data_IF_383981070094
#
_entry.id   IF_383981070094
#
_cell.length_a   1.000
_cell.length_b   1.000
_cell.length_c   1.000
_cell.angle_alpha   90.00
_cell.angle_beta   90.00
_cell.angle_gamma   90.00
#
_symmetry.space_group_name_H-M   'P 1'
#
loop_
_entity.id
_entity.type
_entity.pdbx_description
1 polymer ?
#
# COMPACT_ATOMS: atom_id res chain seq x y z
N UNK A 1 -63.62 32.91 -4.99
CA UNK A 1 -63.13 32.77 -5.75
C UNK A 1 -61.57 33.39 -6.30
N UNK A 2 -61.34 32.61 -7.08
CA UNK A 2 -59.44 32.80 -7.70
C UNK A 2 -58.49 32.16 -6.64
N UNK A 3 -58.09 31.13 -6.54
CA UNK A 3 -57.01 30.34 -7.16
C UNK A 3 -55.42 30.59 -6.65
N UNK A 4 -54.47 29.79 -6.35
CA UNK A 4 -53.84 28.98 -6.90
C UNK A 4 -53.19 28.17 -6.30
N UNK A 5 -53.14 26.55 -6.18
CA UNK A 5 -52.02 25.85 -6.88
C UNK A 5 -50.75 26.27 -6.84
N UNK A 6 -50.05 25.17 -5.75
CA UNK A 6 -48.74 24.77 -5.96
C UNK A 6 -47.92 25.16 -6.20
N UNK A 7 -46.81 25.59 -5.35
CA UNK A 7 -45.06 25.59 -5.56
C UNK A 7 -44.45 24.44 -5.07
N UNK A 8 -44.93 23.64 -4.69
CA UNK A 8 -43.73 22.22 -4.05
C UNK A 8 -42.36 22.29 -5.60
N UNK A 9 -41.75 23.15 -5.24
CA UNK A 9 -40.93 23.52 -6.31
C UNK A 9 -39.64 24.36 -6.01
N UNK A 10 -38.80 23.52 -4.66
CA UNK A 10 -36.99 24.63 -4.67
C UNK A 10 -35.91 23.20 -3.66
N UNK A 11 -36.92 22.21 -4.30
CA UNK A 11 -35.66 21.26 -3.77
C UNK A 11 -34.76 21.12 -4.92
N UNK A 12 -33.60 21.23 -4.74
CA UNK A 12 -32.21 21.43 -5.62
C UNK A 12 -31.54 22.34 -5.64
N UNK A 13 -31.37 23.01 -4.37
CA UNK A 13 -30.15 23.75 -4.36
C UNK A 13 -28.91 23.10 -3.85
N UNK A 14 -27.99 22.53 -4.68
CA UNK A 14 -26.71 22.46 -4.67
C UNK A 14 -26.23 21.62 -3.38
N UNK A 15 -27.16 19.91 -3.88
CA UNK A 15 -25.88 18.75 -3.24
C UNK A 15 -25.12 18.29 -4.76
N UNK A 16 -24.48 19.71 -4.88
CA UNK A 16 -23.33 19.17 -6.15
C UNK A 16 -22.59 18.04 -5.47
N UNK A 17 -22.65 16.55 -5.34
CA UNK A 17 -21.38 16.31 -4.91
C UNK A 17 -20.56 16.85 -6.44
N UNK A 18 -19.95 17.12 -6.92
CA UNK A 18 -18.98 16.92 -7.45
C UNK A 18 -18.09 15.86 -7.16
N UNK A 19 -18.16 14.76 -7.67
CA UNK A 19 -17.39 13.54 -7.61
C UNK A 19 -16.07 13.74 -8.45
N UNK A 20 -15.18 14.84 -7.34
CA UNK A 20 -13.69 14.98 -8.43
C UNK A 20 -13.01 13.94 -8.44
N UNK A 21 -13.17 13.20 -9.61
CA UNK A 21 -12.31 11.89 -9.67
C UNK A 21 -10.72 12.42 -9.97
N UNK A 22 -10.60 12.92 -9.05
CA UNK A 22 -9.20 13.01 -8.37
C UNK A 22 -8.37 11.64 -9.16
N UNK A 23 -7.04 11.32 -9.91
CA UNK A 23 -6.47 10.53 -10.72
C UNK A 23 -5.86 9.70 -9.46
N UNK A 24 -6.37 8.40 -8.89
CA UNK A 24 -5.44 7.74 -7.21
C UNK A 24 -3.89 7.95 -8.10
N UNK A 25 -3.09 8.59 -6.68
CA UNK A 25 -1.68 8.56 -7.28
C UNK A 25 -0.91 8.17 -6.62
N UNK A 26 0.35 8.16 -6.43
CA UNK A 26 0.85 7.57 -5.17
C UNK A 26 1.29 8.59 -4.48
N UNK A 27 1.26 8.30 -2.92
CA UNK A 27 1.34 9.29 -2.16
C UNK A 27 2.82 10.10 -2.22
N UNK A 28 3.24 10.95 -1.05
CA UNK A 28 4.41 11.34 -0.82
C UNK A 28 4.70 10.70 0.22
N UNK A 29 6.22 10.67 0.58
CA UNK A 29 7.05 9.80 1.81
C UNK A 29 6.12 10.13 2.97
N UNK A 30 5.79 11.47 3.22
CA UNK A 30 5.30 12.01 4.54
C UNK A 30 3.73 11.64 4.46
N UNK A 31 3.03 11.34 3.65
CA UNK A 31 1.79 10.73 4.02
C UNK A 31 2.10 8.77 4.68
N UNK A 32 3.33 8.33 4.03
CA UNK A 32 3.55 7.18 4.27
C UNK A 32 3.84 6.94 5.50
N UNK A 33 5.08 8.23 6.15
CA UNK A 33 5.05 8.23 7.45
C UNK A 33 4.48 8.35 8.03
N UNK A 34 3.07 9.34 8.07
CA UNK A 34 2.06 9.57 8.75
C UNK A 34 1.00 8.28 8.94
N UNK A 35 0.64 7.26 8.15
CA UNK A 35 0.08 6.22 7.77
C UNK A 35 0.88 5.41 8.68
N UNK A 36 2.26 5.15 8.49
CA UNK A 36 2.52 4.52 9.74
C UNK A 36 2.65 4.49 11.16
N UNK A 37 2.67 5.89 11.18
CA UNK A 37 2.73 6.22 12.51
C UNK A 37 1.34 5.92 13.06
N UNK A 38 -0.20 6.09 12.38
CA UNK A 38 -1.21 5.76 12.64
C UNK A 38 -1.61 3.98 12.89
N UNK A 39 -0.39 2.90 12.42
CA UNK A 39 -0.55 1.84 12.09
C UNK A 39 -0.05 1.34 13.54
N UNK A 40 0.74 2.12 14.19
CA UNK A 40 2.15 1.62 15.34
C UNK A 40 0.73 1.98 16.64
N UNK A 41 0.09 3.05 16.28
CA UNK A 41 -1.22 3.72 17.23
C UNK A 41 -2.15 2.63 17.86
N UNK A 42 -2.43 1.74 16.68
CA UNK A 42 -3.69 0.49 16.70
C UNK A 42 -3.54 -0.37 17.70
N UNK A 43 -4.01 -0.35 18.56
CA UNK A 43 -4.38 -1.04 20.06
C UNK A 43 -4.31 -2.79 19.38
N UNK A 44 -4.68 -2.98 18.49
CA UNK A 44 -5.56 -4.56 18.42
C UNK A 44 -4.53 -4.88 17.02
N UNK A 45 -4.01 -5.86 17.33
CA UNK A 45 -3.34 -6.95 16.03
C UNK A 45 -4.37 -6.90 14.88
N UNK A 46 -5.49 -7.07 15.14
CA UNK A 46 -6.83 -7.48 14.04
C UNK A 46 -6.90 -6.36 13.12
N UNK A 47 -7.06 -5.60 13.97
CA UNK A 47 -7.49 -3.98 13.32
C UNK A 47 -6.02 -3.56 12.26
N UNK A 48 -5.10 -3.42 13.23
CA UNK A 48 -3.69 -3.85 12.45
C UNK A 48 -3.68 -4.35 11.03
N UNK A 49 -3.81 -5.63 10.89
CA UNK A 49 -4.21 -6.20 9.95
C UNK A 49 -5.27 -5.79 8.89
N UNK A 50 -6.16 -5.54 9.36
CA UNK A 50 -7.72 -4.93 8.09
C UNK A 50 -6.68 -3.53 8.17
N UNK A 51 -5.79 -2.28 8.66
CA UNK A 51 -5.85 -1.45 8.29
C UNK A 51 -4.74 -1.39 7.02
N UNK A 52 -3.53 -2.70 7.38
CA UNK A 52 -2.93 -2.97 6.46
C UNK A 52 -3.65 -3.57 5.48
N UNK A 53 -4.15 -4.60 5.23
CA UNK A 53 -4.99 -5.19 4.14
C UNK A 53 -5.88 -4.42 3.21
N UNK A 54 -6.34 -3.28 3.55
CA UNK A 54 -7.22 -1.76 3.31
C UNK A 54 -5.80 -1.25 2.08
N UNK A 55 -4.89 -0.54 3.23
CA UNK A 55 -3.62 -0.18 2.56
C UNK A 55 -2.69 -0.99 0.73
N UNK A 56 -2.96 -1.88 1.44
CA UNK A 56 -2.37 -2.98 0.34
C UNK A 56 -3.13 -2.67 -1.06
N UNK A 57 -4.79 -2.91 -0.84
CA UNK A 57 -5.61 -3.04 -1.84
C UNK A 57 -5.19 -1.80 -2.32
N UNK A 58 -6.03 -0.54 -1.75
CA UNK A 58 -5.27 1.10 -2.66
C UNK A 58 -4.53 1.24 -3.06
N UNK A 59 -2.90 0.85 -2.76
CA UNK A 59 -1.87 1.18 -3.45
C UNK A 59 -2.05 -0.07 -4.67
N UNK A 60 -2.69 -0.97 -4.70
CA UNK A 60 -2.31 -1.77 -5.84
C UNK A 60 -3.69 -0.76 -6.63
N UNK A 61 -4.35 -0.20 -6.51
CA UNK A 61 -5.18 0.11 -7.50
C UNK A 61 -4.05 1.54 -8.34
N UNK A 62 -2.57 2.01 -7.88
CA UNK A 62 -2.58 2.93 -8.14
C UNK A 62 -1.48 2.64 -9.42
N UNK A 63 -1.44 2.73 -10.80
CA UNK A 63 -0.57 2.21 -11.49
C UNK A 63 0.85 3.08 -11.63
N UNK A 64 1.88 2.19 -11.47
CA UNK A 64 3.39 3.22 -11.13
C UNK A 64 3.62 3.36 -12.31
N UNK A 65 2.90 3.29 -13.44
CA UNK A 65 3.70 4.04 -14.35
C UNK A 65 4.22 5.13 -14.86
N UNK A 66 4.39 6.03 -13.87
CA UNK A 66 4.31 7.72 -13.32
C UNK A 66 6.03 7.36 -12.07
N UNK A 67 5.98 6.88 -11.73
CA UNK A 67 7.16 6.90 -10.76
C UNK A 67 8.52 5.83 -11.13
N UNK A 68 9.44 7.15 -11.33
CA UNK A 68 10.87 6.59 -11.52
C UNK A 68 11.58 5.61 -10.13
N UNK A 69 11.70 4.20 -10.85
CA UNK A 69 12.50 3.21 -9.80
C UNK A 69 13.82 4.15 -9.41
N UNK A 70 14.40 5.14 -10.08
CA UNK A 70 15.41 6.05 -9.98
C UNK A 70 14.88 7.19 -9.19
N UNK A 71 15.90 7.31 -8.19
CA UNK A 71 15.98 8.86 -7.31
C UNK A 71 16.82 9.60 -7.88
N UNK A 72 16.12 10.79 -7.91
CA UNK A 72 17.10 11.78 -8.73
C UNK A 72 17.35 13.30 -7.73
N UNK A 73 18.36 13.04 -6.71
CA UNK A 73 18.82 13.95 -6.00
C UNK A 73 19.45 15.04 -6.40
N UNK A 74 18.92 16.15 -6.43
CA UNK A 74 19.50 17.71 -7.73
C UNK A 74 20.19 17.87 -5.79
N UNK A 75 22.02 18.19 -6.18
CA UNK A 75 22.27 18.62 -5.22
C UNK A 75 22.62 20.14 -5.18
N UNK A 76 22.65 21.43 -4.31
CA UNK A 76 23.59 22.28 -4.93
C UNK A 76 24.97 22.60 -4.92
N UNK A 77 25.26 23.68 -5.53
CA UNK A 77 26.62 23.91 -5.31
C UNK A 77 27.14 24.36 -3.97
N UNK A 78 27.99 23.37 -3.06
CA UNK A 78 28.50 23.96 -1.68
C UNK A 78 27.57 23.13 -1.08
N UNK A 79 26.54 22.43 -1.44
CA UNK A 79 25.32 21.73 -0.41
C UNK A 79 26.05 20.37 -0.57
N UNK A 80 25.69 19.65 1.18
CA UNK A 80 26.21 18.46 1.38
C UNK A 80 25.03 17.42 0.40
N UNK A 81 25.52 16.14 -0.32
CA UNK A 81 24.35 15.49 -0.96
C UNK A 81 23.23 15.01 0.56
N UNK A 82 23.63 14.71 1.83
CA UNK A 82 22.79 14.47 2.82
C UNK A 82 22.13 15.73 3.34
N UNK A 83 22.21 16.47 2.97
CA UNK A 83 21.18 17.96 3.30
C UNK A 83 20.25 18.24 2.33
N UNK A 84 20.86 17.91 1.07
CA UNK A 84 19.98 17.88 -0.52
C UNK A 84 18.91 16.68 -0.20
N UNK A 85 19.16 15.16 0.22
CA UNK A 85 18.86 14.36 0.40
C UNK A 85 17.15 14.67 1.18
N UNK A 86 18.33 15.44 2.61
CA UNK A 86 17.03 15.48 3.75
C UNK A 86 15.89 16.83 3.40
N UNK A 87 16.40 17.79 2.29
CA UNK A 87 15.53 19.28 1.56
C UNK A 87 14.27 18.20 0.25
N UNK A 88 14.69 16.80 0.09
CA UNK A 88 14.17 16.26 -0.94
C UNK A 88 13.57 14.86 -0.55
N UNK A 89 13.58 14.45 0.49
CA UNK A 89 12.98 13.00 1.06
C UNK A 89 11.27 13.28 1.04
N UNK A 90 11.00 14.53 1.82
CA UNK A 90 9.54 14.43 1.73
C UNK A 90 9.38 14.72 0.11
N UNK A 91 9.51 14.80 -0.57
CA UNK A 91 8.97 15.24 -2.19
C UNK A 91 8.76 13.99 -3.14
N UNK A 92 9.54 12.64 -2.65
CA UNK A 92 9.16 11.73 -3.44
C UNK A 92 8.20 11.07 -3.03
N UNK A 93 7.26 10.55 -4.31
CA UNK A 93 6.32 9.86 -4.34
C UNK A 93 6.77 8.22 -3.77
N UNK A 94 6.64 8.01 -2.94
CA UNK A 94 6.58 6.44 -2.94
C UNK A 94 5.66 5.60 -2.62
N UNK A 95 5.69 3.93 -2.31
CA UNK A 95 4.60 3.46 -1.81
C UNK A 95 5.57 2.53 -0.43
N UNK A 96 4.50 2.73 0.29
CA UNK A 96 5.24 1.13 1.29
C UNK A 96 5.04 -0.26 1.36
N UNK A 97 6.69 -0.73 1.30
CA UNK A 97 6.86 -2.07 0.77
C UNK A 97 5.79 -3.32 1.75
N UNK A 98 5.27 -4.12 1.19
CA UNK A 98 4.45 -4.70 2.12
C UNK A 98 5.04 -6.45 1.98
N UNK A 99 5.28 -7.13 2.82
CA UNK A 99 6.00 -8.57 2.88
C UNK A 99 5.34 -9.39 3.83
N UNK A 100 5.21 -10.20 2.79
CA UNK A 100 4.44 -11.58 3.66
C UNK A 100 5.53 -12.89 3.81
N UNK A 101 6.08 -12.86 5.01
CA UNK A 101 7.35 -14.23 5.06
C UNK A 101 6.45 -15.63 5.95
N UNK A 102 6.57 -16.44 5.55
CA UNK A 102 6.14 -17.53 5.50
C UNK A 102 7.87 -19.11 5.74
N UNK A 103 7.96 -19.47 6.52
CA UNK A 103 9.27 -20.35 6.43
C UNK A 103 10.23 -19.88 5.93
N UNK A 104 10.68 -18.74 6.31
CA UNK A 104 12.12 -17.98 5.46
C UNK A 104 11.99 -17.47 4.06
N UNK A 105 10.89 -17.58 3.69
CA UNK A 105 10.10 -17.61 2.31
C UNK A 105 9.54 -15.87 2.20
N UNK A 106 9.87 -14.42 1.77
CA UNK A 106 9.33 -13.59 1.68
C UNK A 106 8.53 -13.28 -0.04
N UNK A 107 7.42 -13.17 0.41
CA UNK A 107 6.48 -12.31 -0.52
C UNK A 107 5.95 -11.20 -0.40
N UNK A 108 6.39 -10.25 -1.83
CA UNK A 108 6.15 -9.16 -1.83
C UNK A 108 4.74 -8.74 -2.07
N UNK A 109 3.70 -8.17 -1.33
CA UNK A 109 2.11 -8.15 -1.61
C UNK A 109 1.93 -6.71 -2.00
N UNK A 110 2.30 -7.20 -3.17
CA UNK A 110 1.74 -6.02 -4.46
C UNK A 110 0.56 -6.56 -5.39
N UNK A 111 -0.60 -5.85 -5.53
CA UNK A 111 -1.69 -7.02 -6.60
C UNK A 111 -1.05 -6.21 -7.68
N UNK A 112 -0.31 -5.40 -8.13
CA UNK A 112 0.04 -4.91 -9.77
C UNK A 112 0.96 -5.70 -10.10
N UNK A 113 1.42 -6.66 -9.72
CA UNK A 113 2.64 -7.47 -9.82
C UNK A 113 1.81 -8.68 -9.64
N UNK A 114 1.26 -8.78 -8.57
CA UNK A 114 0.63 -10.49 -8.47
C UNK A 114 -0.33 -10.25 -8.10
N UNK A 115 -1.93 -10.23 -8.73
CA UNK A 115 -2.88 -10.10 -8.36
C UNK A 115 -3.69 -10.73 -7.87
N UNK A 116 -2.89 -12.64 -8.04
CA UNK A 116 -3.17 -13.48 -7.22
C UNK A 116 -3.23 -13.34 -5.49
N UNK A 117 -2.48 -12.64 -4.69
CA UNK A 117 -2.71 -12.12 -3.51
C UNK A 117 -3.93 -11.55 -3.14
N UNK A 118 -4.66 -10.69 -3.56
CA UNK A 118 -5.69 -10.46 -3.84
C UNK A 118 -6.62 -11.69 -3.28
N UNK A 119 -6.73 -12.93 -3.29
CA UNK A 119 -7.40 -14.22 -2.52
C UNK A 119 -6.92 -14.14 -1.56
N UNK A 120 -5.68 -14.06 -1.26
CA UNK A 120 -4.47 -14.66 -0.04
C UNK A 120 -4.96 -13.21 1.39
N UNK A 121 -4.79 -12.27 0.88
CA UNK A 121 -5.22 -11.31 2.07
C UNK A 121 -6.55 -11.48 2.75
N UNK A 122 -7.49 -12.53 1.80
CA UNK A 122 -9.06 -13.02 2.46
C UNK A 122 -8.70 -13.61 3.95
N UNK A 123 -7.15 -13.92 3.66
CA UNK A 123 -7.39 -15.18 4.91
C UNK A 123 -6.58 -14.67 6.01
N UNK A 124 -6.25 -13.46 6.03
CA UNK A 124 -5.25 -12.42 6.92
C UNK A 124 -5.97 -12.13 8.42
N UNK A 125 -5.82 -12.72 9.35
CA UNK A 125 -6.60 -11.99 10.64
C UNK A 125 -5.83 -12.63 11.90
N UNK A 126 -6.43 -12.28 13.37
CA UNK A 126 -5.19 -12.49 13.89
C UNK A 126 -4.67 -13.91 14.06
N UNK A 127 -5.50 -15.17 13.94
CA UNK A 127 -4.71 -16.59 14.06
C UNK A 127 -3.63 -16.87 12.70
N UNK A 128 -3.81 -16.71 11.55
CA UNK A 128 -3.19 -16.80 10.79
C UNK A 128 -1.96 -15.99 10.35
N UNK A 129 -2.03 -14.70 10.61
CA UNK A 129 -1.16 -13.78 11.16
C UNK A 129 -0.26 -13.50 12.45
N UNK A 130 1.08 -14.28 13.02
CA UNK A 130 1.67 -14.10 13.56
C UNK A 130 2.25 -13.25 14.11
N UNK A 131 2.75 -12.50 13.56
CA UNK A 131 3.70 -10.99 14.09
C UNK A 131 3.49 -9.92 12.71
N UNK A 132 3.66 -8.39 13.38
CA UNK A 132 3.49 -7.65 12.47
C UNK A 132 4.83 -6.84 13.00
N UNK A 133 5.75 -6.51 12.02
CA UNK A 133 6.77 -5.67 12.12
C UNK A 133 6.83 -4.78 11.23
N UNK A 134 7.29 -3.59 11.76
CA UNK A 134 7.43 -2.25 11.02
C UNK A 134 8.89 -1.72 10.93
N UNK A 135 9.50 -1.45 9.88
CA UNK A 135 10.46 -1.01 9.58
C UNK A 135 10.53 0.39 9.02
N UNK A 136 11.18 1.48 9.68
CA UNK A 136 11.61 3.01 8.93
C UNK A 136 12.51 3.03 8.71
N UNK A 137 12.75 3.79 8.05
CA UNK A 137 14.07 4.77 7.05
C UNK A 137 15.26 3.75 6.84
N UNK A 138 16.53 3.60 7.39
CA UNK A 138 17.53 3.01 7.41
C UNK A 138 17.30 1.58 7.68
N UNK A 139 16.40 1.27 8.66
CA UNK A 139 16.31 -0.29 8.53
C UNK A 139 15.38 -0.69 7.70
N UNK A 140 14.66 -0.08 6.74
CA UNK A 140 13.75 -0.55 5.80
C UNK A 140 14.71 -0.66 4.53
N UNK A 141 15.60 0.46 4.81
CA UNK A 141 15.89 0.63 3.26
C UNK A 141 17.62 -0.62 3.39
N UNK A 142 17.87 -0.40 4.38
CA UNK A 142 18.95 -1.58 4.34
C UNK A 142 18.77 -3.25 3.93
N UNK A 143 17.71 -3.71 4.70
CA UNK A 143 16.73 -5.02 4.06
C UNK A 143 16.81 -5.04 2.60
N UNK A 144 15.62 -3.72 1.90
CA UNK A 144 14.64 -4.43 1.09
C UNK A 144 15.79 -2.62 0.10
N UNK A 145 16.49 -1.49 0.31
CA UNK A 145 17.11 -1.06 -0.67
C UNK A 145 15.85 -0.34 -1.05
N UNK A 146 16.31 0.59 -2.17
CA UNK A 146 15.16 1.84 -2.40
C UNK A 146 13.85 1.99 -2.43
N UNK A 147 13.23 0.58 -3.00
CA UNK A 147 11.63 0.24 -2.99
C UNK A 147 10.68 0.21 -1.43
N UNK A 148 11.81 0.42 -0.19
CA UNK A 148 11.29 0.65 0.81
C UNK A 148 11.78 2.23 1.74
N UNK A 149 11.92 3.12 1.14
CA UNK A 149 12.17 4.36 1.42
C UNK A 149 11.05 4.97 2.08
N UNK A 150 9.93 4.54 1.53
CA UNK A 150 8.43 4.72 1.98
C UNK A 150 7.96 3.74 3.83
N UNK A 151 9.36 3.07 3.97
CA UNK A 151 9.19 2.33 5.01
C UNK A 151 8.67 0.83 4.56
N UNK A 152 8.80 -0.16 5.51
CA UNK A 152 8.52 -1.73 4.85
C UNK A 152 7.58 -2.36 6.21
N UNK A 153 6.05 -2.92 5.86
CA UNK A 153 5.66 -3.92 7.02
C UNK A 153 5.87 -5.23 6.83
N UNK A 154 5.95 -5.86 7.50
CA UNK A 154 6.48 -7.40 7.47
C UNK A 154 5.21 -7.95 8.20
N UNK A 155 4.39 -8.57 7.37
CA UNK A 155 3.91 -10.10 7.99
C UNK A 155 4.02 -11.31 8.26
N UNK A 156 4.61 -11.86 9.84
CA UNK A 156 5.31 -13.00 9.71
C UNK A 156 3.77 -14.11 9.90
N UNK A 157 3.77 -15.30 9.04
CA UNK A 157 2.60 -16.60 9.30
C UNK A 157 3.59 -18.07 9.21
N UNK A 158 3.00 -18.76 10.21
CA UNK A 158 3.54 -20.16 10.03
C UNK A 158 2.01 -20.83 9.96
N UNK A 159 0.78 -20.15 9.42
CA UNK A 159 -0.40 -20.78 9.43
C UNK A 159 -0.48 -22.08 8.13
N UNK A 160 -0.60 -23.21 8.16
CA UNK A 160 -0.41 -23.91 7.08
C UNK A 160 -1.23 -24.10 6.25
N UNK A 161 -2.19 -23.68 6.01
CA UNK A 161 -3.90 -23.23 5.48
C UNK A 161 -2.88 -22.37 4.30
N UNK A 162 -2.30 -21.25 4.74
CA UNK A 162 -2.40 -19.67 4.05
C UNK A 162 -0.93 -20.21 3.67
N UNK A 163 -0.14 -20.81 3.95
CA UNK A 163 0.87 -21.13 3.26
C UNK A 163 0.89 -22.44 2.23
N UNK A 164 -0.62 -23.12 1.80
CA UNK A 164 -0.86 -24.58 0.70
C UNK A 164 -1.64 -23.18 -0.10
N UNK A 165 -2.40 -22.18 0.45
CA UNK A 165 -2.89 -21.33 -0.41
C UNK A 165 -1.81 -20.72 -1.43
N UNK A 166 -1.15 -19.64 -0.90
CA UNK A 166 -0.06 -19.42 -1.74
C UNK A 166 0.79 -20.12 -2.64
N UNK A 167 1.08 -21.43 -2.49
CA UNK A 167 1.91 -22.44 -3.02
C UNK A 167 0.90 -22.54 -4.09
N UNK A 168 -0.59 -22.60 -3.89
CA UNK A 168 -1.41 -22.85 -5.11
C UNK A 168 -1.63 -22.08 -5.99
N UNK A 169 -1.92 -20.96 -5.41
CA UNK A 169 -1.91 -19.68 -6.10
C UNK A 169 -0.79 -19.21 -6.92
N UNK A 170 0.89 -19.75 -6.73
CA UNK A 170 1.23 -19.79 -7.65
C UNK A 170 1.84 -20.77 -8.48
N UNK A 171 1.33 -21.61 -8.28
CA UNK A 171 1.53 -22.49 -8.84
C UNK A 171 0.65 -22.20 -10.59
N UNK A 172 -0.69 -21.77 -10.11
CA UNK A 172 -1.39 -21.67 -11.09
C UNK A 172 -0.82 -20.47 -12.51
N UNK A 173 -0.05 -19.62 -11.74
CA UNK A 173 0.48 -18.47 -12.26
C UNK A 173 1.76 -18.98 -13.68
N UNK A 174 2.17 -20.34 -13.12
CA UNK A 174 3.18 -21.11 -13.58
C UNK A 174 2.60 -20.93 -14.98
N UNK A 175 2.79 -21.05 -16.73
CA UNK A 175 2.47 -22.02 -17.61
C UNK A 175 2.95 -23.43 -17.28
N UNK A 176 1.54 -24.57 -17.88
CA UNK A 176 2.43 -25.80 -17.83
C UNK A 176 3.60 -25.74 -18.51
N UNK A 177 4.39 -26.58 -17.59
CA UNK A 177 6.04 -27.03 -18.14
C UNK A 177 5.77 -27.77 -19.31
N UNK A 178 6.75 -26.63 -20.15
CA UNK A 178 6.82 -27.86 -21.95
C UNK A 178 7.29 -29.31 -21.57
N UNK A 179 6.47 -30.28 -21.70
CA UNK A 179 7.06 -31.62 -21.69
C UNK A 179 7.52 -31.79 -23.39
N UNK A 180 8.62 -31.67 -23.19
CA UNK A 180 9.84 -32.02 -24.59
C UNK A 180 10.14 -33.30 -24.05
#
# INVERSE_FOLDING_TARGET
MKSTFIAILLITANLCFGQKHDKIEVGFKTESDDWISDLEKIDSKEKQINFIVEKVKHDSIIKLENVSDTIVIKVNKNENVNDAIIRQSNKFKCKILFVLYQNKTGYILDLNKYPIFSDVLKYFNNETIKSIEILKDENATSLYGSQAICGAVILNSDDKKLIKLIRKSIKKQKPPANSG
#
